data_IF_814978030412
#
_entry.id   IF_814978030412
#
_cell.length_a   1.000
_cell.length_b   1.000
_cell.length_c   1.000
_cell.angle_alpha   90.00
_cell.angle_beta   90.00
_cell.angle_gamma   90.00
#
_symmetry.space_group_name_H-M   'P 1'
#
loop_
_entity.id
_entity.type
_entity.pdbx_description
1 polymer ?
#
# COMPACT_ATOMS: atom_id res chain seq x y z
N UNK A 1 3.17 -11.37 -28.94
CA UNK A 1 3.35 -12.88 -27.88
C UNK A 1 2.81 -12.44 -26.59
N UNK A 2 1.66 -13.56 -26.25
CA UNK A 2 1.17 -12.75 -24.44
C UNK A 2 2.06 -13.32 -23.01
N UNK A 3 2.07 -12.66 -22.91
CA UNK A 3 2.63 -12.15 -21.45
C UNK A 3 2.30 -13.05 -20.22
N UNK A 4 2.83 -14.25 -19.90
CA UNK A 4 2.12 -15.30 -18.68
C UNK A 4 2.28 -13.72 -17.80
N UNK A 5 1.18 -13.58 -16.75
CA UNK A 5 1.33 -13.52 -15.42
C UNK A 5 1.22 -14.23 -14.54
N UNK A 6 2.50 -14.07 -14.16
CA UNK A 6 2.93 -15.12 -12.81
C UNK A 6 2.84 -14.77 -11.33
N UNK A 7 1.26 -15.21 -10.80
CA UNK A 7 1.01 -14.64 -9.53
C UNK A 7 2.44 -15.86 -8.72
N UNK A 8 2.85 -14.80 -7.87
CA UNK A 8 4.04 -15.07 -6.84
C UNK A 8 3.52 -15.37 -5.53
N UNK A 9 2.94 -16.54 -4.68
CA UNK A 9 2.91 -16.14 -3.48
C UNK A 9 4.19 -15.32 -2.30
N UNK A 10 4.07 -14.18 -2.29
CA UNK A 10 4.82 -13.71 -1.47
C UNK A 10 5.12 -13.80 0.02
N UNK A 11 4.16 -14.71 0.13
CA UNK A 11 4.01 -14.76 1.66
C UNK A 11 3.95 -13.37 2.92
N UNK A 12 3.67 -14.04 4.43
CA UNK A 12 3.28 -12.76 5.08
C UNK A 12 5.05 -12.50 5.90
N UNK A 13 5.33 -11.47 5.53
CA UNK A 13 6.90 -11.28 5.88
C UNK A 13 7.10 -9.55 5.34
N UNK A 14 8.27 -9.21 5.73
CA UNK A 14 8.64 -8.04 5.08
C UNK A 14 9.09 -7.90 3.78
N UNK A 15 8.33 -8.38 2.68
CA UNK A 15 8.55 -8.30 1.36
C UNK A 15 9.59 -7.29 0.61
N UNK A 16 9.43 -5.73 1.29
CA UNK A 16 9.56 -4.57 1.15
C UNK A 16 11.14 -4.59 1.51
N UNK A 17 11.57 -5.24 2.67
CA UNK A 17 12.43 -4.91 3.45
C UNK A 17 13.71 -6.01 2.76
N UNK A 18 13.22 -7.40 2.25
CA UNK A 18 13.80 -8.23 1.78
C UNK A 18 14.05 -8.03 0.36
N UNK A 19 13.78 -7.11 -0.36
CA UNK A 19 13.75 -6.53 -1.58
C UNK A 19 14.89 -5.57 -1.53
N UNK A 20 15.22 -5.22 -0.38
CA UNK A 20 16.53 -4.31 -0.33
C UNK A 20 16.20 -2.73 -0.67
N UNK A 21 14.75 -2.54 0.13
CA UNK A 21 14.61 -1.13 -0.35
C UNK A 21 15.30 -0.04 0.12
N UNK A 22 15.94 1.21 -0.16
CA UNK A 22 16.35 1.71 0.67
C UNK A 22 14.91 2.51 1.60
N UNK A 23 15.85 2.84 3.16
CA UNK A 23 14.32 3.62 4.22
C UNK A 23 13.81 4.39 3.79
N UNK A 24 14.08 5.70 2.70
CA UNK A 24 13.57 6.88 1.91
C UNK A 24 12.42 5.98 1.23
N UNK A 25 12.81 4.97 0.25
CA UNK A 25 12.04 4.70 -1.12
C UNK A 25 10.65 3.64 -0.56
N UNK A 26 11.22 3.19 0.88
CA UNK A 26 9.67 2.68 2.12
C UNK A 26 8.89 3.60 2.56
N UNK A 27 9.41 4.81 2.92
CA UNK A 27 8.19 5.67 3.72
C UNK A 27 7.58 6.08 2.62
N UNK A 28 7.92 6.60 1.28
CA UNK A 28 7.80 7.02 0.18
C UNK A 28 6.19 6.31 -0.24
N UNK A 29 6.81 4.92 -0.32
CA UNK A 29 5.67 4.28 -0.66
C UNK A 29 4.65 3.77 0.57
N UNK A 30 4.94 3.92 1.71
CA UNK A 30 3.87 3.86 2.80
C UNK A 30 3.27 5.06 2.73
N UNK A 31 3.68 6.48 2.82
CA UNK A 31 2.90 7.39 2.49
C UNK A 31 2.17 7.25 1.06
N UNK A 32 2.51 6.79 0.50
CA UNK A 32 1.54 6.87 -1.14
C UNK A 32 0.53 6.10 -0.83
N UNK A 33 0.54 5.12 -0.22
CA UNK A 33 -0.48 3.56 0.33
C UNK A 33 -1.42 4.57 1.03
N UNK A 34 -0.59 4.81 2.00
CA UNK A 34 -1.73 5.83 3.05
C UNK A 34 -2.35 6.52 2.35
N UNK A 35 -1.95 7.47 1.31
CA UNK A 35 -2.91 8.16 0.75
C UNK A 35 -3.87 8.02 0.13
N UNK A 36 -3.54 7.00 -0.58
CA UNK A 36 -4.38 6.16 -1.14
C UNK A 36 -6.14 5.57 -0.30
N UNK A 37 -4.96 5.23 0.80
CA UNK A 37 -6.20 4.90 1.75
C UNK A 37 -7.34 5.75 2.40
N UNK A 38 -6.69 6.83 2.45
CA UNK A 38 -7.15 7.91 3.26
C UNK A 38 -8.43 8.31 2.11
N UNK A 39 -7.91 8.43 0.60
CA UNK A 39 -8.62 8.65 -0.32
C UNK A 39 -10.00 7.89 -0.47
N UNK A 40 -9.58 6.68 -0.44
CA UNK A 40 -10.78 5.18 -0.45
C UNK A 40 -11.85 5.55 0.80
N UNK A 41 -11.37 5.60 2.11
CA UNK A 41 -12.38 5.76 3.01
C UNK A 41 -12.93 6.97 3.03
N UNK A 42 -12.42 7.93 2.33
CA UNK A 42 -13.63 9.40 2.32
C UNK A 42 -14.59 9.19 1.24
N UNK A 43 -13.87 8.73 -0.09
CA UNK A 43 -14.74 8.18 -0.90
C UNK A 43 -16.16 7.57 -0.86
N UNK A 44 -15.57 6.39 0.29
CA UNK A 44 -16.83 5.60 0.88
C UNK A 44 -17.54 6.88 1.90
N UNK A 45 -16.74 7.29 2.51
CA UNK A 45 -17.79 8.45 3.65
C UNK A 45 -17.99 7.66 5.06
N UNK A 46 -16.49 7.24 5.14
CA UNK A 46 -16.55 5.65 6.26
C UNK A 46 -16.46 6.76 7.33
N UNK A 47 -17.15 6.93 8.71
CA UNK A 47 -16.29 7.32 9.51
C UNK A 47 -14.52 6.66 10.47
N UNK A 48 -14.05 7.11 11.05
CA UNK A 48 -13.18 6.82 11.73
C UNK A 48 -13.76 5.23 12.70
N UNK A 49 -14.91 4.88 13.57
CA UNK A 49 -15.38 3.66 14.19
C UNK A 49 -15.55 2.75 13.11
N UNK A 50 -15.91 3.33 11.63
CA UNK A 50 -16.39 2.36 10.88
C UNK A 50 -15.27 2.03 10.66
N UNK A 51 -14.41 2.77 9.93
CA UNK A 51 -12.83 2.02 9.75
C UNK A 51 -12.26 1.19 10.78
N UNK A 52 -12.31 1.24 11.75
CA UNK A 52 -12.00 0.25 12.82
C UNK A 52 -12.56 -0.61 13.10
N UNK A 53 -13.95 -0.72 13.04
CA UNK A 53 -14.30 -1.98 12.93
C UNK A 53 -14.03 -2.87 11.55
N UNK A 54 -14.08 -2.54 10.56
CA UNK A 54 -13.71 -3.07 9.19
C UNK A 54 -12.04 -3.47 9.14
N UNK A 55 -11.16 -2.76 9.53
CA UNK A 55 -9.27 -3.31 9.88
C UNK A 55 -9.51 -3.35 11.39
N UNK A 56 -10.05 -4.33 12.10
CA UNK A 56 -10.39 -4.99 13.68
C UNK A 56 -9.05 -4.11 14.50
N UNK A 57 -8.86 -2.88 14.46
CA UNK A 57 -7.79 -2.23 14.93
C UNK A 57 -8.23 -0.79 15.78
N UNK A 58 -8.03 -0.17 17.33
CA UNK A 58 -8.02 0.74 18.02
C UNK A 58 -8.85 1.94 16.82
N UNK A 59 -9.95 2.69 17.89
CA UNK A 59 -10.10 3.83 16.71
C UNK A 59 -9.08 5.26 16.70
N UNK A 60 -7.76 5.17 17.91
CA UNK A 60 -7.01 5.95 17.76
C UNK A 60 -5.84 5.19 16.74
N UNK A 61 -5.49 4.33 15.87
CA UNK A 61 -4.59 3.99 15.25
C UNK A 61 -5.09 4.13 14.24
N UNK A 62 -7.02 4.40 13.45
CA UNK A 62 -7.49 5.19 12.53
C UNK A 62 -6.82 6.87 12.30
N UNK A 63 -7.21 7.20 13.43
CA UNK A 63 -6.67 8.67 13.66
C UNK A 63 -5.41 8.91 13.19
N UNK A 64 -4.24 7.96 13.65
CA UNK A 64 -3.00 8.24 13.04
C UNK A 64 -2.83 8.02 11.96
N UNK A 65 -3.14 6.98 11.31
CA UNK A 65 -3.39 6.64 9.92
C UNK A 65 -3.94 8.14 8.98
N UNK A 66 -4.92 8.60 9.63
CA UNK A 66 -5.62 9.60 9.25
C UNK A 66 -4.60 10.90 9.15
N UNK A 67 -3.43 11.16 10.00
CA UNK A 67 -2.66 12.08 9.98
C UNK A 67 -1.49 11.93 9.67
N UNK A 68 -1.42 10.72 9.22
CA UNK A 68 0.17 10.44 8.36
C UNK A 68 1.05 10.17 9.16
N UNK A 69 0.58 9.64 10.53
CA UNK A 69 1.34 9.24 11.29
C UNK A 69 1.84 7.22 11.30
N UNK A 70 2.57 7.19 10.70
CA UNK A 70 2.47 5.85 9.54
C UNK A 70 3.46 4.78 10.42
N UNK A 71 3.86 5.13 11.40
CA UNK A 71 5.47 4.32 12.51
C UNK A 71 4.55 2.55 12.88
N UNK A 72 3.35 2.87 12.50
CA UNK A 72 2.49 1.18 13.05
C UNK A 72 2.43 0.82 11.91
N UNK A 73 1.77 1.61 10.90
CA UNK A 73 1.54 1.11 9.43
C UNK A 73 2.52 0.48 9.07
N UNK A 74 2.93 -0.93 8.49
CA UNK A 74 4.22 -1.50 7.29
C UNK A 74 3.15 -1.41 5.70
N UNK A 75 4.20 -0.80 5.09
CA UNK A 75 3.68 -1.20 3.52
C UNK A 75 3.03 -2.30 3.01
N UNK A 76 3.20 -4.06 3.49
CA UNK A 76 2.34 -4.60 3.68
C UNK A 76 0.87 -4.54 4.80
N UNK A 77 0.64 -4.10 5.36
CA UNK A 77 -0.18 -3.90 6.20
C UNK A 77 -1.46 -2.91 5.77
N UNK A 78 -1.03 -2.01 5.29
CA UNK A 78 -1.52 -0.86 4.24
C UNK A 78 -2.04 -1.31 3.36
N UNK A 79 -1.55 -2.12 2.18
CA UNK A 79 -2.01 -2.81 0.99
C UNK A 79 -2.96 -3.86 1.87
N UNK A 80 -2.90 -5.04 2.60
CA UNK A 80 -3.79 -5.41 3.40
C UNK A 80 -4.92 -4.36 3.40
N UNK A 81 -5.32 -3.00 4.44
CA UNK A 81 -6.32 -2.81 4.23
C UNK A 81 -7.09 -1.91 3.10
N UNK A 82 -6.52 -1.54 2.21
CA UNK A 82 -6.68 -1.45 0.88
C UNK A 82 -7.73 -2.67 0.57
N UNK A 83 -7.02 -3.96 0.59
CA UNK A 83 -8.16 -5.21 0.21
C UNK A 83 -9.25 -5.08 0.64
N UNK A 84 -9.11 -4.85 2.37
CA UNK A 84 -10.31 -5.03 3.00
C UNK A 84 -11.72 -3.88 2.88
N UNK A 85 -11.26 -2.32 1.84
CA UNK A 85 -11.94 -1.76 1.33
C UNK A 85 -12.42 -2.49 -0.03
N UNK A 86 -12.47 -3.15 -0.28
CA UNK A 86 -13.20 -3.73 -1.94
C UNK A 86 -12.27 -3.37 -2.94
N UNK A 87 -11.03 -3.43 -2.89
CA UNK A 87 -9.83 -3.08 -4.00
C UNK A 87 -9.15 -3.92 -4.08
N UNK A 88 -8.54 -5.05 -5.02
CA UNK A 88 -7.98 -5.75 -5.73
C UNK A 88 -6.69 -4.56 -5.49
N UNK A 89 -5.32 -5.46 -5.10
CA UNK A 89 -3.80 -4.95 -5.59
C UNK A 89 -3.11 -5.49 -6.19
N UNK A 90 -2.41 -5.24 -7.21
CA UNK A 90 -2.21 -6.17 -8.10
C UNK A 90 -0.83 -5.30 -8.33
N UNK A 91 0.44 -6.62 -8.40
CA UNK A 91 2.07 -5.87 -8.68
C UNK A 91 2.65 -6.04 -9.34
N UNK A 92 2.70 -4.82 -10.34
CA UNK A 92 3.40 -5.11 -11.60
C UNK A 92 5.21 -5.06 -11.72
N UNK A 93 5.88 -5.61 -12.01
CA UNK A 93 7.24 -5.49 -12.20
C UNK A 93 7.67 -5.89 -14.00
N UNK A 94 8.00 -4.15 -14.53
CA UNK A 94 8.44 -4.10 -15.49
C UNK A 94 9.70 -3.75 -15.74
N UNK A 95 10.31 -4.29 -17.09
CA UNK A 95 11.88 -3.38 -17.23
C UNK A 95 11.77 -1.64 -17.06
N UNK A 96 13.23 -1.38 -16.67
CA UNK A 96 12.99 0.01 -16.16
C UNK A 96 13.18 0.96 -17.25
N UNK A 97 12.61 1.91 -17.36
CA UNK A 97 12.76 2.80 -18.65
C UNK A 97 13.95 3.99 -18.35
N UNK A 98 14.10 4.44 -19.95
CA UNK A 98 14.97 4.79 -19.97
C UNK A 98 15.56 6.19 -19.33
N UNK A 99 14.43 7.00 -18.84
CA UNK A 99 14.65 7.96 -19.04
C UNK A 99 14.95 8.41 -17.04
N UNK A 100 15.45 7.28 -16.19
CA UNK A 100 15.75 6.93 -15.02
C UNK A 100 16.67 6.15 -14.74
N UNK A 101 17.76 6.39 -13.70
CA UNK A 101 18.95 5.86 -13.75
C UNK A 101 18.87 4.28 -13.15
N UNK A 102 17.97 4.42 -11.76
CA UNK A 102 17.74 3.44 -11.22
C UNK A 102 15.99 2.92 -11.32
N UNK A 103 15.78 1.57 -11.20
CA UNK A 103 14.37 1.44 -10.63
C UNK A 103 13.71 2.00 -9.90
N UNK A 104 12.51 2.23 -10.22
CA UNK A 104 11.17 2.97 -9.38
C UNK A 104 10.28 2.24 -8.44
N UNK A 105 9.92 2.52 -7.50
CA UNK A 105 8.60 1.91 -6.76
C UNK A 105 7.45 3.27 -6.90
N UNK A 106 6.36 2.62 -7.58
CA UNK A 106 5.73 3.96 -7.48
C UNK A 106 3.67 3.14 -7.37
N UNK A 107 2.98 4.03 -6.48
CA UNK A 107 1.68 3.25 -6.54
C UNK A 107 0.93 3.69 -7.74
N UNK A 108 0.38 2.89 -8.66
CA UNK A 108 -0.48 3.96 -9.69
C UNK A 108 -1.81 3.25 -9.07
N UNK A 109 -2.70 4.13 -9.14
CA UNK A 109 -4.20 3.80 -8.93
C UNK A 109 -4.68 3.44 -10.44
N UNK A 110 -5.75 2.47 -10.99
CA UNK A 110 -6.14 2.00 -11.50
C UNK A 110 -7.94 2.75 -11.39
N UNK A 111 -8.80 3.26 -12.61
CA UNK A 111 -9.57 3.86 -12.63
C UNK A 111 -10.65 2.89 -12.37
#
# INVERSE_FOLDING_TARGET
MARKTELVDVGTGDVFKDLGFADADERKLRTQLAMRLNDLIKERKLTQTAVAVIFGIPQPHISELRNYKLSRFSSERLLHFITQLDRDVEIVIRPKASNHAAGLVSVLVAA
#
